data_IF_871418499851
#
_entry.id   IF_871418499851
#
_cell.length_a   1.000
_cell.length_b   1.000
_cell.length_c   1.000
_cell.angle_alpha   90.00
_cell.angle_beta   90.00
_cell.angle_gamma   90.00
#
_symmetry.space_group_name_H-M   'P 1'
#
loop_
_entity.id
_entity.type
_entity.pdbx_description
1 polymer ?
#
# COMPACT_ATOMS: atom_id res chain seq x y z
N UNK A 1 -18.97 -23.50 -45.27
CA UNK A 1 -19.88 -22.72 -45.45
C UNK A 1 -21.11 -23.28 -45.06
N UNK A 2 -21.84 -21.84 -44.81
CA UNK A 2 -22.82 -21.79 -43.62
C UNK A 2 -22.61 -21.85 -42.32
N UNK A 3 -22.27 -21.06 -41.13
CA UNK A 3 -23.38 -19.99 -40.45
C UNK A 3 -24.12 -20.16 -39.31
N UNK A 4 -24.13 -19.09 -38.55
CA UNK A 4 -24.61 -19.51 -36.95
C UNK A 4 -26.04 -19.35 -37.01
N UNK A 5 -26.48 -20.37 -35.82
CA UNK A 5 -27.90 -19.76 -35.42
C UNK A 5 -28.15 -20.34 -33.87
N UNK A 6 -27.57 -19.19 -32.71
CA UNK A 6 -28.25 -19.62 -30.99
C UNK A 6 -29.31 -18.69 -31.53
N UNK A 7 -30.70 -19.41 -31.13
CA UNK A 7 -31.93 -18.95 -30.62
C UNK A 7 -31.87 -18.98 -29.09
N UNK A 8 -32.16 -18.32 -28.64
CA UNK A 8 -32.57 -17.77 -27.08
C UNK A 8 -33.65 -18.76 -26.88
N UNK A 9 -32.97 -19.09 -25.20
CA UNK A 9 -33.77 -19.11 -24.25
C UNK A 9 -33.67 -18.56 -22.61
N UNK A 10 -35.18 -18.23 -22.20
CA UNK A 10 -35.10 -17.14 -21.06
C UNK A 10 -34.53 -17.66 -19.83
N UNK A 11 -33.29 -17.05 -19.32
CA UNK A 11 -33.13 -17.07 -17.85
C UNK A 11 -34.50 -15.95 -16.82
N UNK A 12 -35.03 -17.29 -16.28
CA UNK A 12 -36.06 -16.99 -14.89
C UNK A 12 -35.39 -15.77 -13.88
N UNK A 13 -36.22 -14.64 -14.01
CA UNK A 13 -36.02 -13.77 -12.75
C UNK A 13 -36.44 -14.04 -11.92
N UNK A 14 -35.96 -14.58 -10.44
CA UNK A 14 -35.86 -15.48 -9.30
C UNK A 14 -36.18 -13.68 -8.82
N UNK A 15 -37.86 -13.59 -8.55
CA UNK A 15 -37.64 -12.14 -7.89
C UNK A 15 -37.90 -12.95 -6.20
N UNK A 16 -36.78 -11.93 -6.05
CA UNK A 16 -36.60 -11.80 -4.35
C UNK A 16 -36.53 -10.61 -3.85
N UNK A 17 -37.87 -10.00 -3.81
CA UNK A 17 -38.60 -8.73 -3.19
C UNK A 17 -39.45 -9.55 -2.01
N UNK A 18 -38.54 -8.71 -1.10
CA UNK A 18 -39.19 -8.96 0.12
C UNK A 18 -38.05 -8.77 1.40
N UNK A 19 -38.10 -7.94 2.24
CA UNK A 19 -37.12 -8.11 3.56
C UNK A 19 -36.02 -6.81 3.81
N UNK A 20 -35.85 -5.78 2.85
CA UNK A 20 -35.21 -4.64 3.10
C UNK A 20 -35.59 -3.45 2.60
N UNK A 21 -36.19 -2.78 3.96
CA UNK A 21 -36.61 -1.25 3.53
C UNK A 21 -35.80 -0.52 3.30
N UNK A 22 -36.48 0.42 1.62
CA UNK A 22 -35.48 1.13 0.95
C UNK A 22 -34.75 2.17 1.86
N UNK A 23 -33.44 1.89 2.00
CA UNK A 23 -32.77 3.33 2.91
C UNK A 23 -33.22 4.59 2.58
N UNK A 24 -33.78 5.29 3.21
CA UNK A 24 -34.15 6.64 3.01
C UNK A 24 -32.99 7.32 1.80
N UNK A 25 -32.67 7.63 0.67
CA UNK A 25 -32.04 8.14 0.29
C UNK A 25 -31.41 9.76 0.62
N UNK A 26 -31.39 10.05 1.03
CA UNK A 26 -31.05 11.47 1.81
C UNK A 26 -29.64 11.34 2.37
N UNK A 27 -28.61 11.06 1.96
CA UNK A 27 -26.51 11.08 2.41
C UNK A 27 -26.58 10.13 1.71
N UNK A 28 -26.63 9.77 0.37
CA UNK A 28 -24.89 8.64 -0.12
C UNK A 28 -24.33 9.60 -0.14
N UNK A 29 -22.84 9.41 0.50
CA UNK A 29 -21.81 9.74 0.24
C UNK A 29 -21.24 9.16 -0.98
N UNK A 30 -21.43 9.72 -2.30
CA UNK A 30 -20.97 9.47 -3.39
C UNK A 30 -19.28 8.52 -2.90
N UNK A 31 -18.98 7.61 -3.73
CA UNK A 31 -18.13 6.75 -3.62
C UNK A 31 -16.58 7.75 -3.85
N UNK A 32 -15.84 8.27 -3.12
CA UNK A 32 -14.87 9.11 -3.57
C UNK A 32 -14.72 9.29 -4.58
N UNK A 33 -14.62 9.51 -5.36
CA UNK A 33 -14.63 9.59 -6.92
C UNK A 33 -12.75 9.00 -6.86
N UNK A 34 -12.80 7.68 -7.15
CA UNK A 34 -11.45 6.62 -6.58
C UNK A 34 -10.21 7.89 -6.00
N UNK A 35 -10.68 8.09 -4.87
CA UNK A 35 -9.87 8.92 -3.83
C UNK A 35 -8.29 8.65 -4.64
N UNK A 36 -7.78 9.44 -5.37
CA UNK A 36 -6.30 9.93 -5.57
C UNK A 36 -5.40 9.41 -4.49
N UNK A 37 -5.15 8.63 -4.20
CA UNK A 37 -4.21 8.68 -2.73
C UNK A 37 -3.34 8.53 -3.05
N UNK A 38 -2.87 10.02 -3.16
CA UNK A 38 -1.10 10.63 -4.03
C UNK A 38 -0.37 9.93 -2.78
N UNK A 39 0.35 8.81 -2.66
CA UNK A 39 1.26 8.12 -1.87
C UNK A 39 2.67 9.26 -1.62
N UNK A 40 3.17 9.58 -0.65
CA UNK A 40 4.60 10.31 -1.14
C UNK A 40 5.60 9.76 -0.42
N UNK A 41 6.57 9.80 -0.88
CA UNK A 41 8.00 9.23 -0.71
C UNK A 41 8.74 10.05 -0.21
N UNK A 42 9.48 9.82 1.06
CA UNK A 42 10.22 10.53 1.57
C UNK A 42 11.29 9.86 1.90
N UNK A 43 12.82 10.77 2.51
CA UNK A 43 14.02 10.17 2.34
C UNK A 43 13.99 10.10 3.61
N UNK A 44 15.17 8.81 4.45
CA UNK A 44 15.85 8.93 5.41
C UNK A 44 17.45 8.60 4.80
N UNK A 45 18.15 9.13 6.28
CA UNK A 45 19.76 8.47 6.08
C UNK A 45 20.10 7.39 6.36
N UNK A 46 20.85 6.84 5.16
CA UNK A 46 21.32 5.93 5.63
C UNK A 46 22.75 5.41 6.02
N UNK A 47 23.25 4.14 6.59
CA UNK A 47 24.71 3.92 7.09
C UNK A 47 25.52 4.60 5.18
N UNK A 48 26.36 5.33 5.21
CA UNK A 48 27.48 5.00 4.17
C UNK A 48 27.33 6.61 3.17
N UNK A 49 26.42 7.78 3.67
CA UNK A 49 26.07 8.63 2.93
C UNK A 49 24.76 8.45 1.79
N UNK A 50 24.41 7.60 1.63
CA UNK A 50 23.46 7.15 0.89
C UNK A 50 21.91 7.57 1.51
N UNK A 51 20.93 7.90 0.89
CA UNK A 51 19.25 8.10 1.07
C UNK A 51 19.02 6.74 0.79
N UNK A 52 17.89 6.21 2.07
CA UNK A 52 16.72 5.20 1.70
C UNK A 52 15.39 5.86 1.61
N UNK A 53 14.86 5.35 0.56
CA UNK A 53 13.30 6.12 0.32
C UNK A 53 12.18 5.29 0.92
N UNK A 54 11.47 5.82 1.38
CA UNK A 54 10.27 5.38 2.19
C UNK A 54 8.55 6.10 1.59
N UNK A 55 7.79 4.94 1.97
CA UNK A 55 6.44 5.69 1.55
C UNK A 55 5.91 6.59 2.84
N UNK A 56 4.83 7.30 2.72
CA UNK A 56 4.28 7.26 3.82
C UNK A 56 3.47 6.48 4.42
N UNK A 57 3.36 5.11 4.10
CA UNK A 57 2.75 4.17 5.05
C UNK A 57 2.88 4.18 6.50
N UNK A 58 2.54 3.21 7.40
CA UNK A 58 2.88 3.37 8.36
C UNK A 58 3.91 1.92 9.21
N UNK A 59 4.82 2.34 9.67
CA UNK A 59 5.63 1.25 10.47
C UNK A 59 5.41 0.45 11.39
N UNK A 60 3.74 0.67 11.79
CA UNK A 60 3.35 -0.81 12.14
C UNK A 60 1.97 -1.16 11.91
N UNK A 61 1.25 -2.28 11.82
CA UNK A 61 0.03 -2.10 11.25
C UNK A 61 -0.78 -1.36 12.29
N UNK A 62 -1.77 -0.62 11.43
CA UNK A 62 -3.01 -0.03 12.16
C UNK A 62 -4.32 -0.89 11.74
N UNK A 63 -5.56 -0.11 12.43
CA UNK A 63 -6.86 -0.55 12.66
C UNK A 63 -6.90 -0.08 11.02
N UNK A 64 -7.95 -1.08 11.03
CA UNK A 64 -8.58 -1.16 9.41
C UNK A 64 -10.00 -0.64 9.49
N UNK A 65 -10.69 0.32 8.31
CA UNK A 65 -12.27 0.05 8.55
C UNK A 65 -12.91 -1.31 8.67
N UNK A 66 -13.53 -1.24 9.06
CA UNK A 66 -14.64 -3.00 9.43
C UNK A 66 -15.03 -3.30 7.91
N UNK A 67 -15.14 -4.73 7.18
CA UNK A 67 -15.38 -4.80 6.50
C UNK A 67 -17.04 -4.50 6.05
N UNK A 68 -17.46 -4.65 7.19
CA UNK A 68 -19.03 -4.96 7.06
C UNK A 68 -19.34 -3.51 6.89
N UNK A 69 -18.74 -2.55 7.43
CA UNK A 69 -18.76 -0.93 7.34
C UNK A 69 -18.89 -0.79 5.85
N UNK A 70 -17.54 -0.97 5.55
CA UNK A 70 -16.96 -0.33 3.97
C UNK A 70 -18.19 -1.07 2.81
N UNK A 71 -18.29 -2.26 3.33
CA UNK A 71 -19.44 -2.82 1.83
C UNK A 71 -20.63 -2.12 2.12
N UNK A 72 -21.27 -1.84 3.40
CA UNK A 72 -22.73 -1.18 3.62
C UNK A 72 -22.92 0.20 3.11
N UNK A 73 -21.91 0.59 2.81
CA UNK A 73 -21.53 2.23 2.33
C UNK A 73 -21.85 2.15 0.70
N UNK A 74 -20.29 1.49 0.06
CA UNK A 74 -20.13 1.19 -1.13
C UNK A 74 -21.25 0.07 -1.91
N UNK A 75 -20.26 -1.36 -1.32
CA UNK A 75 -21.02 -2.41 -1.95
C UNK A 75 -20.33 -3.37 -1.24
N UNK A 76 -21.20 -4.71 -1.29
CA UNK A 76 -20.43 -5.97 -0.96
C UNK A 76 -18.84 -6.12 -1.73
N UNK A 77 -17.92 -6.26 -1.07
CA UNK A 77 -16.41 -6.58 -2.13
C UNK A 77 -15.44 -5.72 -2.07
N UNK A 78 -16.29 -4.39 -1.76
CA UNK A 78 -15.22 -3.14 -1.93
C UNK A 78 -14.08 -3.09 -0.81
N UNK A 79 -14.45 -3.46 0.30
CA UNK A 79 -13.26 -3.91 1.50
C UNK A 79 -11.98 -4.60 0.79
N UNK A 80 -12.21 -6.08 -0.31
CA UNK A 80 -11.18 -6.44 -1.01
C UNK A 80 -10.24 -5.55 -1.66
N UNK A 81 -10.86 -5.01 -2.41
CA UNK A 81 -10.02 -3.88 -3.49
C UNK A 81 -9.87 -2.66 -3.09
N UNK A 82 -10.09 -2.35 -1.55
CA UNK A 82 -9.43 -0.74 -1.32
C UNK A 82 -8.17 -1.20 -0.64
N UNK A 83 -7.51 -0.15 -0.70
CA UNK A 83 -6.12 -0.57 -0.26
C UNK A 83 -5.98 0.11 1.36
N UNK A 84 -4.90 -0.44 2.13
CA UNK A 84 -5.20 -0.18 3.17
C UNK A 84 -4.83 1.15 3.60
N UNK A 85 -4.17 1.86 3.05
CA UNK A 85 -3.47 3.65 3.04
C UNK A 85 -5.13 4.41 3.10
N UNK A 86 -5.93 3.82 1.92
CA UNK A 86 -7.31 4.39 1.56
C UNK A 86 -7.95 4.29 2.62
N UNK A 87 -7.95 3.40 3.94
CA UNK A 87 -8.97 2.94 5.20
C UNK A 87 -8.16 4.46 6.18
N UNK A 88 -6.55 3.89 6.03
CA UNK A 88 -5.75 5.18 6.84
C UNK A 88 -6.36 6.68 6.65
N UNK A 89 -6.46 6.92 5.64
CA UNK A 89 -6.52 8.24 5.60
C UNK A 89 -8.17 8.78 5.44
N UNK A 90 -9.20 7.72 5.50
CA UNK A 90 -10.49 8.05 6.07
C UNK A 90 -10.45 7.89 7.35
N UNK A 91 -9.82 7.14 7.88
CA UNK A 91 -9.48 7.16 9.84
C UNK A 91 -8.66 8.55 9.97
N UNK A 92 -7.92 9.18 9.42
CA UNK A 92 -7.21 10.22 9.56
C UNK A 92 -7.87 11.36 9.83
N UNK A 93 -8.90 11.18 8.46
CA UNK A 93 -10.10 12.23 8.49
C UNK A 93 -11.22 12.16 9.16
N UNK A 94 -11.31 11.47 10.06
CA UNK A 94 -12.40 11.47 11.14
C UNK A 94 -13.77 10.60 10.82
N UNK A 95 -13.42 10.31 9.29
CA UNK A 95 -15.09 9.33 8.68
C UNK A 95 -15.05 8.37 9.60
N UNK A 96 -14.82 8.05 10.50
CA UNK A 96 -14.85 6.64 10.90
C UNK A 96 -14.60 6.69 12.49
N UNK A 97 -15.65 6.09 13.28
CA UNK A 97 -15.27 6.13 14.80
C UNK A 97 -14.68 4.72 15.19
N UNK A 98 -13.94 4.63 16.71
CA UNK A 98 -13.62 3.64 17.08
C UNK A 98 -14.31 2.18 17.26
N UNK A 99 -15.74 2.63 16.97
CA UNK A 99 -16.61 1.10 16.93
C UNK A 99 -16.38 0.71 15.52
N UNK A 100 -16.42 1.35 14.24
CA UNK A 100 -16.07 1.20 12.81
C UNK A 100 -14.43 0.32 12.70
N UNK A 101 -13.74 0.95 13.28
CA UNK A 101 -12.19 0.25 13.00
C UNK A 101 -12.00 -1.22 13.80
N UNK A 102 -10.88 -2.12 13.40
CA UNK A 102 -10.76 -3.08 13.60
C UNK A 102 -9.36 -3.49 13.34
N UNK A 103 -8.67 -3.85 14.62
CA UNK A 103 -7.06 -4.75 14.17
C UNK A 103 -7.09 -6.13 13.21
N UNK A 104 -6.62 -5.94 12.02
CA UNK A 104 -6.91 -7.32 11.55
C UNK A 104 -5.96 -8.15 11.85
N UNK A 105 -5.37 -8.54 13.01
CA UNK A 105 -4.22 -9.35 13.07
C UNK A 105 -4.38 -9.81 15.09
N UNK A 106 -4.24 -11.25 14.83
CA UNK A 106 -4.39 -11.35 16.39
C UNK A 106 -2.89 -11.74 17.20
N UNK A 107 -3.31 -12.09 18.28
CA UNK A 107 -1.73 -12.07 19.03
C UNK A 107 -1.15 -13.45 18.86
N UNK A 108 0.28 -12.88 18.16
CA UNK A 108 1.38 -13.78 17.57
C UNK A 108 0.65 -14.71 16.18
N UNK A 109 0.13 -13.64 15.58
CA UNK A 109 -0.37 -13.83 14.27
C UNK A 109 0.75 -13.65 13.11
N UNK A 110 0.37 -15.28 12.22
CA UNK A 110 1.65 -15.13 10.97
C UNK A 110 1.59 -14.44 10.16
N UNK A 111 -0.12 -14.00 10.25
CA UNK A 111 -0.62 -12.82 8.82
C UNK A 111 0.08 -11.63 9.79
N UNK A 112 0.52 -10.72 11.01
CA UNK A 112 1.31 -9.80 11.46
C UNK A 112 2.49 -9.82 10.97
N UNK A 113 3.34 -11.00 10.67
CA UNK A 113 4.93 -11.37 10.51
C UNK A 113 4.79 -11.31 9.04
N UNK A 114 3.40 -12.14 8.73
CA UNK A 114 3.70 -11.66 6.89
C UNK A 114 3.48 -10.14 6.64
N UNK A 115 2.45 -9.12 7.20
CA UNK A 115 1.88 -7.60 7.02
C UNK A 115 3.32 -6.99 7.00
N UNK A 116 4.51 -6.97 8.34
CA UNK A 116 5.17 -6.35 8.72
C UNK A 116 6.19 -6.78 7.73
N UNK A 117 6.80 -7.89 6.84
CA UNK A 117 7.82 -8.09 6.01
C UNK A 117 7.00 -7.46 4.86
N UNK A 118 6.14 -7.35 4.10
CA UNK A 118 5.61 -6.96 3.11
C UNK A 118 5.23 -5.33 2.95
N UNK A 119 5.03 -4.95 3.99
CA UNK A 119 3.87 -3.51 4.25
C UNK A 119 4.90 -2.53 4.71
N UNK A 120 6.39 -2.95 4.98
CA UNK A 120 7.45 -1.97 5.44
C UNK A 120 7.63 -0.67 4.48
N UNK A 121 7.22 0.68 5.57
CA UNK A 121 7.33 2.01 3.74
C UNK A 121 8.36 1.78 2.87
N UNK A 122 9.77 1.06 3.32
CA UNK A 122 10.93 0.84 2.41
C UNK A 122 10.60 -0.19 1.32
N UNK A 123 9.94 -1.40 1.84
CA UNK A 123 9.23 -2.62 0.75
C UNK A 123 8.21 -1.91 -0.09
N UNK A 124 7.38 -1.00 0.43
CA UNK A 124 6.44 -0.10 -0.10
C UNK A 124 7.38 0.52 -1.55
N UNK A 125 7.54 1.37 -1.03
CA UNK A 125 8.35 2.26 -1.52
C UNK A 125 9.94 1.75 -2.71
N UNK A 126 10.16 0.58 -2.67
CA UNK A 126 10.85 -0.33 -3.42
C UNK A 126 10.04 -1.17 -4.45
N UNK A 127 8.97 -1.61 -4.09
CA UNK A 127 7.72 -2.62 -5.34
C UNK A 127 7.29 -1.52 -6.17
N UNK A 128 6.52 0.15 -5.86
CA UNK A 128 6.15 1.05 -6.41
C UNK A 128 7.32 1.68 -7.55
N UNK A 129 8.59 1.79 -6.77
CA UNK A 129 9.27 2.34 -7.93
C UNK A 129 9.68 1.59 -9.10
N UNK A 130 10.12 -0.21 -8.73
CA UNK A 130 10.22 -1.20 -9.52
C UNK A 130 8.86 -1.07 -10.50
N UNK A 131 8.37 -0.84 -10.11
CA UNK A 131 6.71 -0.69 -11.08
C UNK A 131 6.91 0.34 -12.33
N UNK A 132 6.81 1.31 -11.39
CA UNK A 132 7.07 2.79 -12.16
C UNK A 132 8.15 2.92 -12.88
N UNK A 133 9.24 2.03 -12.79
CA UNK A 133 10.29 2.00 -13.68
C UNK A 133 11.02 0.52 -14.56
N UNK A 134 9.44 -0.28 -14.78
CA UNK A 134 9.44 -1.66 -15.51
C UNK A 134 10.37 -2.22 -15.35
N UNK A 135 10.27 -2.57 -13.57
CA UNK A 135 11.76 -3.52 -13.56
C UNK A 135 11.11 -5.04 -13.22
N UNK A 136 11.74 -6.06 -13.51
CA UNK A 136 11.24 -7.20 -12.95
C UNK A 136 11.90 -7.52 -11.74
N UNK A 137 10.72 -7.86 -10.90
CA UNK A 137 11.62 -8.05 -9.65
C UNK A 137 11.97 -9.25 -9.18
N UNK A 138 11.78 -10.65 -9.97
CA UNK A 138 11.80 -11.46 -9.93
C UNK A 138 13.09 -12.34 -9.65
N UNK A 139 14.47 -11.72 -10.30
CA UNK A 139 15.89 -12.41 -9.48
C UNK A 139 17.16 -11.90 -9.62
N UNK A 140 17.21 -10.34 -9.16
CA UNK A 140 18.15 -9.57 -8.67
C UNK A 140 18.77 -9.94 -7.27
N UNK A 141 19.61 -10.56 -7.37
CA UNK A 141 20.71 -11.09 -5.69
C UNK A 141 21.66 -9.82 -5.76
N UNK A 142 21.92 -9.00 -6.29
CA UNK A 142 22.68 -8.32 -6.60
C UNK A 142 21.94 -6.53 -6.88
N UNK A 143 22.64 -5.54 -5.90
CA UNK A 143 21.90 -4.06 -6.38
C UNK A 143 21.98 -3.56 -7.95
N UNK A 144 20.65 -3.09 -7.90
CA UNK A 144 20.39 -3.03 -9.14
C UNK A 144 20.42 -1.18 -10.16
N UNK A 145 21.10 -0.80 -10.20
CA UNK A 145 21.25 0.46 -10.77
C UNK A 145 20.14 0.41 -11.92
N UNK A 146 19.31 1.83 -11.77
CA UNK A 146 18.36 2.08 -12.35
C UNK A 146 19.07 3.62 -13.12
N UNK A 147 19.88 3.95 -13.41
CA UNK A 147 20.07 5.82 -13.52
C UNK A 147 19.48 6.00 -12.61
N UNK A 148 19.68 7.98 -12.43
CA UNK A 148 19.34 8.88 -11.69
C UNK A 148 19.92 8.74 -10.35
N UNK A 149 20.97 7.68 -9.82
CA UNK A 149 21.64 7.68 -8.42
C UNK A 149 20.54 6.47 -7.90
N UNK A 150 19.64 5.77 -8.55
CA UNK A 150 18.66 5.07 -7.78
C UNK A 150 18.97 3.63 -7.78
N UNK A 151 19.50 2.92 -6.64
CA UNK A 151 19.91 1.75 -6.65
C UNK A 151 18.78 0.96 -5.62
N UNK A 152 18.08 -0.10 -6.46
CA UNK A 152 17.43 -1.29 -5.79
C UNK A 152 18.12 -2.84 -5.28
N UNK A 153 17.53 -2.53 -4.11
CA UNK A 153 18.23 -3.63 -3.07
C UNK A 153 17.24 -4.87 -2.50
N UNK A 154 17.95 -5.96 -3.50
CA UNK A 154 16.59 -7.16 -2.57
C UNK A 154 17.41 -7.86 -1.47
N UNK A 155 17.16 -7.82 -0.25
CA UNK A 155 17.84 -8.87 0.75
C UNK A 155 17.94 -9.64 0.44
N UNK A 156 19.27 -10.39 0.18
CA UNK A 156 19.77 -12.25 -0.10
C UNK A 156 19.08 -12.86 0.61
N UNK A 157 18.58 -13.12 1.53
CA UNK A 157 18.26 -13.95 2.56
C UNK A 157 16.46 -14.11 2.76
N UNK A 158 16.47 -12.75 2.60
CA UNK A 158 15.18 -12.48 2.79
C UNK A 158 14.26 -11.12 2.58
N UNK A 159 13.86 -11.45 1.01
CA UNK A 159 12.97 -10.64 0.02
C UNK A 159 11.99 -9.70 1.12
N UNK A 160 12.04 -10.22 1.93
CA UNK A 160 10.94 -8.65 3.07
C UNK A 160 11.49 -7.91 3.61
N UNK A 161 13.03 -7.51 2.43
CA UNK A 161 13.59 -6.41 3.43
C UNK A 161 14.30 -5.34 2.41
N UNK A 162 13.58 -5.46 1.11
CA UNK A 162 13.80 -4.73 -0.01
C UNK A 162 13.47 -3.19 0.11
N UNK A 163 14.72 -2.77 -0.64
CA UNK A 163 14.79 -1.13 -0.52
C UNK A 163 15.26 -0.51 -1.60
N UNK A 164 15.05 1.32 -1.70
CA UNK A 164 15.14 1.68 -2.88
C UNK A 164 16.02 2.57 -2.36
N UNK A 165 17.20 2.78 -3.07
CA UNK A 165 18.17 4.10 -2.08
C UNK A 165 18.53 4.58 -3.42
N UNK A 166 19.24 6.15 -2.88
CA UNK A 166 20.11 7.42 -4.10
C UNK A 166 21.39 7.21 -3.28
N UNK A 167 22.12 6.78 -4.28
CA UNK A 167 23.91 6.59 -4.04
C UNK A 167 24.04 7.93 -3.45
N UNK A 168 23.41 8.89 -3.52
CA UNK A 168 23.97 10.19 -3.10
C UNK A 168 22.70 11.31 -3.07
N UNK A 169 22.71 12.10 -1.72
CA UNK A 169 22.00 13.37 -1.79
C UNK A 169 21.24 14.20 -3.24
N UNK A 170 22.57 14.60 -4.08
CA UNK A 170 22.94 15.24 -4.72
C UNK A 170 21.54 14.89 -5.88
N UNK A 171 20.99 13.26 -5.96
CA UNK A 171 20.24 13.30 -7.20
C UNK A 171 18.75 13.39 -6.59
N UNK A 172 18.55 13.79 -5.22
CA UNK A 172 16.77 13.90 -5.28
C UNK A 172 16.25 14.39 -6.21
N UNK A 173 16.51 15.45 -6.82
CA UNK A 173 15.61 16.17 -7.00
C UNK A 173 15.77 16.15 -8.73
N UNK A 174 16.62 15.26 -9.40
CA UNK A 174 16.37 14.63 -10.93
C UNK A 174 15.51 13.23 -10.36
N UNK A 175 16.22 12.84 -9.15
CA UNK A 175 14.77 11.44 -8.74
C UNK A 175 13.37 11.74 -9.08
N UNK A 176 12.95 12.95 -8.44
CA UNK A 176 12.43 13.59 -7.89
C UNK A 176 11.29 14.06 -9.30
N UNK A 177 11.90 14.64 -10.23
CA UNK A 177 11.65 14.80 -11.85
C UNK A 177 11.43 13.73 -12.52
N UNK A 178 12.29 12.75 -12.16
CA UNK A 178 11.84 11.33 -12.92
C UNK A 178 10.53 10.57 -12.57
N UNK A 179 10.44 10.81 -11.22
CA UNK A 179 9.13 10.17 -10.49
C UNK A 179 7.41 10.91 -11.54
N UNK A 180 8.16 12.37 -10.96
CA UNK A 180 6.96 13.39 -11.21
C UNK A 180 6.18 13.29 -12.81
N UNK A 181 7.49 13.45 -13.49
CA UNK A 181 6.95 13.09 -14.82
C UNK A 181 6.51 11.79 -15.69
N UNK A 182 6.75 10.71 -14.56
CA UNK A 182 6.06 9.58 -14.97
C UNK A 182 5.07 9.05 -14.15
N UNK A 183 4.17 9.86 -13.43
CA UNK A 183 3.33 9.99 -12.85
C UNK A 183 2.65 10.90 -11.62
N UNK A 184 1.31 11.26 -11.45
CA UNK A 184 0.46 11.91 -11.03
C UNK A 184 0.17 11.44 -9.34
N UNK A 185 0.62 9.98 -9.38
CA UNK A 185 0.03 9.30 -8.05
C UNK A 185 1.06 9.58 -6.90
N UNK A 186 2.42 9.63 -7.19
CA UNK A 186 3.49 9.49 -6.55
C UNK A 186 3.85 11.06 -6.37
N UNK A 187 3.88 11.71 -4.77
CA UNK A 187 4.82 12.84 -4.52
C UNK A 187 6.31 12.37 -4.11
N UNK A 188 7.04 13.18 -4.52
CA UNK A 188 8.43 12.92 -3.76
C UNK A 188 8.66 14.08 -3.01
N UNK A 189 8.47 14.31 -1.38
CA UNK A 189 9.40 15.47 -0.57
C UNK A 189 10.50 15.48 -0.26
N UNK A 190 11.30 16.10 -0.99
CA UNK A 190 12.80 16.42 -1.16
C UNK A 190 13.51 16.65 0.11
N UNK A 191 13.16 16.46 1.14
CA UNK A 191 13.35 16.86 2.34
C UNK A 191 13.95 15.69 3.28
N UNK A 192 15.17 15.38 3.74
CA UNK A 192 15.36 13.97 4.14
C UNK A 192 14.68 14.55 5.56
N UNK A 193 14.22 13.30 6.16
CA UNK A 193 13.81 13.49 7.54
C UNK A 193 14.90 12.61 8.51
N UNK A 194 14.89 12.86 9.99
CA UNK A 194 15.54 12.10 10.48
C UNK A 194 15.48 10.47 10.30
N UNK A 195 16.10 9.72 11.02
CA UNK A 195 15.63 7.66 10.79
C UNK A 195 14.76 7.67 11.53
N UNK A 196 13.04 7.44 11.58
CA UNK A 196 12.44 7.28 11.80
C UNK A 196 12.73 5.74 13.15
N UNK A 197 12.63 5.76 13.75
CA UNK A 197 13.67 4.78 14.98
C UNK A 197 13.76 3.32 14.58
N UNK A 198 14.87 3.18 14.85
CA UNK A 198 15.67 1.75 14.23
C UNK A 198 15.16 0.79 15.04
N UNK A 199 14.87 -0.23 14.37
CA UNK A 199 14.25 -1.31 14.58
C UNK A 199 15.33 -2.45 15.63
N UNK A 200 14.83 -2.32 16.42
CA UNK A 200 15.22 -3.38 17.65
C UNK A 200 14.79 -4.78 17.39
N UNK A 201 15.00 -5.57 16.79
CA UNK A 201 14.86 -6.65 16.93
C UNK A 201 14.53 -7.69 18.28
N UNK A 202 13.01 -7.75 18.81
CA UNK A 202 12.66 -8.07 19.94
C UNK A 202 13.60 -9.13 20.51
N UNK A 203 14.24 -9.91 19.84
CA UNK A 203 15.43 -11.24 20.22
C UNK A 203 16.36 -11.30 21.34
N UNK A 204 16.42 -9.71 21.07
CA UNK A 204 17.88 -9.57 22.16
C UNK A 204 17.66 -9.45 23.81
N UNK A 205 15.89 -9.69 24.33
CA UNK A 205 15.81 -9.52 25.42
C UNK A 205 15.96 -10.92 26.31
N UNK A 206 15.62 -12.29 25.73
CA UNK A 206 16.25 -13.16 26.63
C UNK A 206 17.42 -13.78 27.02
N UNK A 207 18.75 -12.88 27.07
CA UNK A 207 19.13 -13.53 27.43
C UNK A 207 20.41 -12.83 28.59
N UNK A 208 19.21 -12.18 29.49
CA UNK A 208 19.82 -12.05 30.96
C UNK A 208 18.80 -12.36 31.42
N UNK A 209 18.88 -14.01 31.79
CA UNK A 209 18.33 -14.52 32.76
C UNK A 209 19.46 -15.80 33.58
#
# INVERSE_FOLDING_TARGET
>A
MKRRSFLSAPFAIATMTEAFGEPSSDGWIEPPSQVSVKRELHFEPSHSGQVIIKTDAPAEPRPLVRPEIIDSIWFKGTYEIMPQSLHWKMIDQGWFGEDDIWFPFGENDWEYEHWFAYFQPACEAHDLLCTLFDVSNFWFTEPKELGLGLDLQIHPSTPRYATAKLIDRSWINDFKAAVERKTDFLIVDPIIRPASGAFVPRSAESARG
#
